data_IF_371264963490
#
_entry.id   IF_371264963490
#
_cell.length_a   1.000
_cell.length_b   1.000
_cell.length_c   1.000
_cell.angle_alpha   90.00
_cell.angle_beta   90.00
_cell.angle_gamma   90.00
#
_symmetry.space_group_name_H-M   'P 1'
#
loop_
_entity.id
_entity.type
_entity.pdbx_description
1 polymer ?
#
# COMPACT_ATOMS: atom_id res chain seq x y z
N UNK A 1 22.09 -1.26 4.68
CA UNK A 1 21.26 -2.64 5.44
C UNK A 1 21.84 -3.51 4.63
N UNK A 2 22.36 -4.54 4.50
CA UNK A 2 22.24 -5.63 3.43
C UNK A 2 20.94 -6.46 3.97
N UNK A 3 20.27 -6.45 2.50
CA UNK A 3 19.00 -7.29 2.54
C UNK A 3 19.11 -8.84 2.77
N UNK A 4 18.93 -9.24 3.85
CA UNK A 4 18.58 -10.53 4.52
C UNK A 4 18.25 -11.35 3.48
N UNK A 5 18.50 -12.77 3.05
CA UNK A 5 18.52 -13.56 1.89
C UNK A 5 17.20 -14.54 3.07
N UNK A 6 16.26 -14.99 1.90
CA UNK A 6 15.63 -16.27 2.62
C UNK A 6 16.49 -17.09 3.37
N UNK A 7 15.99 -17.35 4.54
CA UNK A 7 16.96 -19.23 5.29
C UNK A 7 16.01 -19.96 4.73
N UNK A 8 16.85 -20.62 3.86
CA UNK A 8 16.22 -22.18 3.30
C UNK A 8 15.93 -23.07 4.14
N UNK A 9 16.14 -23.03 5.46
CA UNK A 9 16.27 -24.00 6.48
C UNK A 9 14.87 -23.17 7.03
N UNK A 10 14.79 -22.36 7.25
CA UNK A 10 13.39 -21.81 7.72
C UNK A 10 12.52 -22.04 7.22
N UNK A 11 12.34 -21.73 5.28
CA UNK A 11 11.22 -22.16 4.34
C UNK A 11 10.92 -24.02 4.81
N UNK A 12 11.85 -24.93 4.37
CA UNK A 12 11.75 -26.50 4.13
C UNK A 12 11.27 -26.53 5.96
N UNK A 13 11.20 -25.74 7.30
CA UNK A 13 11.07 -26.07 7.95
C UNK A 13 9.24 -26.24 7.96
N UNK A 14 8.96 -24.91 7.63
CA UNK A 14 7.95 -24.59 7.80
C UNK A 14 7.19 -25.66 6.91
N UNK A 15 7.65 -25.60 5.56
CA UNK A 15 6.78 -26.84 4.66
C UNK A 15 6.72 -28.12 5.47
N UNK A 16 7.75 -29.01 6.19
CA UNK A 16 7.31 -30.21 6.51
C UNK A 16 6.62 -29.82 8.01
N UNK A 17 6.48 -29.10 8.54
CA UNK A 17 4.97 -28.50 9.44
C UNK A 17 3.98 -28.52 8.68
N UNK A 18 4.01 -27.85 8.30
CA UNK A 18 2.53 -27.85 7.52
C UNK A 18 2.20 -29.03 6.58
N UNK A 19 2.86 -29.55 5.81
CA UNK A 19 2.51 -30.38 5.06
C UNK A 19 3.13 -31.83 5.47
N UNK A 20 3.76 -32.49 6.25
CA UNK A 20 4.50 -33.69 6.93
C UNK A 20 5.78 -33.82 6.12
N UNK A 21 6.28 -34.77 6.50
CA UNK A 21 7.30 -35.24 6.27
C UNK A 21 8.02 -35.40 4.60
N UNK A 22 6.89 -35.60 4.52
CA UNK A 22 7.12 -35.93 2.30
C UNK A 22 7.52 -34.80 1.34
N UNK A 23 7.34 -33.61 2.61
CA UNK A 23 8.06 -32.47 2.03
C UNK A 23 9.04 -32.30 2.55
N UNK A 24 10.09 -33.32 3.48
CA UNK A 24 11.15 -33.00 3.48
C UNK A 24 12.27 -32.93 2.78
N UNK A 25 12.14 -34.14 1.66
CA UNK A 25 12.94 -34.32 0.46
C UNK A 25 12.63 -33.60 -0.52
N UNK A 26 11.60 -32.75 -0.92
CA UNK A 26 10.64 -32.09 -1.70
C UNK A 26 11.66 -31.17 -2.20
N UNK A 27 11.87 -31.38 -3.95
CA UNK A 27 12.48 -29.75 -4.61
C UNK A 27 11.78 -28.76 -4.52
N UNK A 28 12.93 -27.64 -3.53
CA UNK A 28 12.02 -26.27 -3.34
C UNK A 28 12.62 -25.53 -3.86
N UNK A 29 11.74 -24.75 -4.59
CA UNK A 29 12.41 -23.39 -5.27
C UNK A 29 12.01 -22.15 -5.03
N UNK A 30 13.14 -21.67 -4.80
CA UNK A 30 13.10 -19.99 -3.73
C UNK A 30 13.14 -18.73 -5.19
N UNK A 31 12.06 -18.40 -5.70
CA UNK A 31 12.13 -17.59 -6.43
C UNK A 31 12.32 -16.33 -6.17
N UNK A 32 12.98 -15.43 -5.79
CA UNK A 32 12.83 -13.53 -5.42
C UNK A 32 11.78 -13.25 -6.07
N UNK A 33 11.09 -12.23 -5.84
CA UNK A 33 9.98 -11.61 -6.33
C UNK A 33 10.21 -10.39 -6.08
N UNK A 34 10.60 -9.26 -7.54
CA UNK A 34 10.67 -7.70 -7.15
C UNK A 34 9.52 -6.90 -6.42
N UNK A 35 9.74 -5.89 -6.45
CA UNK A 35 9.37 -4.83 -6.46
C UNK A 35 9.08 -4.76 -4.72
N UNK A 36 9.53 -5.36 -3.86
CA UNK A 36 9.61 -5.30 -2.19
C UNK A 36 10.56 -4.26 -2.02
N UNK A 37 10.20 -2.81 -2.02
CA UNK A 37 10.99 -1.59 -1.10
C UNK A 37 11.57 -2.11 0.01
N UNK A 38 10.98 -2.55 1.13
CA UNK A 38 10.71 -2.77 2.82
C UNK A 38 11.10 -4.03 3.08
N UNK A 39 10.92 -5.22 2.00
CA UNK A 39 11.41 -6.82 2.20
C UNK A 39 11.55 -7.27 1.04
N UNK A 40 12.20 -8.51 1.72
CA UNK A 40 12.76 -10.10 1.20
C UNK A 40 11.64 -10.38 0.97
N UNK A 41 11.33 -10.95 -0.38
CA UNK A 41 10.05 -11.23 -0.51
C UNK A 41 10.46 -12.46 -1.75
N UNK A 42 10.17 -13.73 -1.72
CA UNK A 42 10.08 -15.16 -2.45
C UNK A 42 8.54 -15.53 -2.63
N UNK A 43 8.09 -16.31 -3.78
CA UNK A 43 7.77 -17.33 -4.26
C UNK A 43 8.80 -18.51 -3.53
N UNK A 44 7.96 -19.52 -2.99
CA UNK A 44 8.15 -20.81 -2.41
C UNK A 44 7.18 -21.66 -3.47
N UNK A 45 7.87 -22.82 -4.12
CA UNK A 45 7.51 -23.92 -4.68
C UNK A 45 8.00 -24.98 -4.71
N UNK A 46 7.29 -25.91 -4.03
CA UNK A 46 7.55 -27.37 -4.12
C UNK A 46 6.93 -28.57 -4.10
N UNK A 47 7.47 -29.30 -4.47
CA UNK A 47 6.90 -30.92 -5.53
C UNK A 47 7.15 -31.46 -4.67
N UNK A 48 6.23 -32.63 -3.91
CA UNK A 48 6.73 -33.62 -2.85
C UNK A 48 7.19 -34.57 -3.69
N UNK A 49 8.26 -35.50 -3.09
CA UNK A 49 8.61 -36.45 -3.59
C UNK A 49 7.70 -37.74 -3.08
N UNK A 50 7.89 -39.06 -4.33
CA UNK A 50 6.84 -39.68 -4.33
C UNK A 50 5.06 -39.77 -4.16
N UNK A 51 4.32 -40.19 -5.12
CA UNK A 51 3.12 -40.33 -5.33
C UNK A 51 2.74 -40.08 -6.88
N UNK A 52 1.33 -40.79 -7.39
CA UNK A 52 0.42 -40.32 -8.65
C UNK A 52 0.39 -38.62 -9.15
N UNK A 53 1.29 -38.02 -8.97
CA UNK A 53 1.38 -36.79 -9.54
C UNK A 53 0.65 -35.61 -8.29
N UNK A 54 1.68 -35.26 -6.91
CA UNK A 54 1.03 -34.90 -6.29
C UNK A 54 0.79 -32.97 -6.39
N UNK A 55 -0.44 -32.65 -6.20
CA UNK A 55 -0.09 -30.82 -6.46
C UNK A 55 0.90 -30.22 -6.21
N UNK A 56 1.46 -29.21 -6.84
CA UNK A 56 2.87 -28.56 -6.21
C UNK A 56 2.00 -27.66 -5.39
N UNK A 57 2.51 -27.57 -4.17
CA UNK A 57 2.73 -26.59 -3.15
C UNK A 57 2.88 -25.09 -3.02
N UNK A 58 2.39 -23.87 -3.44
CA UNK A 58 3.11 -22.55 -3.61
C UNK A 58 2.73 -21.32 -2.76
N UNK A 59 3.45 -20.77 -2.52
CA UNK A 59 2.83 -19.57 -0.89
C UNK A 59 4.39 -18.56 -0.91
N UNK A 60 3.70 -17.52 -0.87
CA UNK A 60 4.66 -16.35 -0.87
C UNK A 60 5.65 -16.07 0.69
N UNK A 61 7.11 -16.26 0.76
CA UNK A 61 7.41 -15.61 1.70
C UNK A 61 7.83 -14.58 2.10
N UNK A 62 7.55 -13.78 2.92
CA UNK A 62 7.79 -12.88 3.20
C UNK A 62 8.72 -12.46 4.67
N UNK A 63 9.98 -12.02 4.50
CA UNK A 63 10.75 -11.42 5.87
C UNK A 63 10.69 -10.07 6.04
N UNK A 64 10.09 -9.71 7.23
CA UNK A 64 10.05 -8.45 7.77
C UNK A 64 10.70 -8.53 9.22
N UNK A 65 11.01 -7.25 9.06
CA UNK A 65 12.03 -6.33 9.93
C UNK A 65 11.49 -5.57 10.47
N UNK A 66 11.89 -5.00 12.15
CA UNK A 66 11.99 -3.78 12.09
C UNK A 66 10.57 -3.88 12.65
N UNK A 67 9.77 -2.21 12.18
CA UNK A 67 8.51 -1.62 12.27
C UNK A 67 7.53 -2.33 11.27
N UNK A 68 7.93 -3.14 10.04
CA UNK A 68 7.23 -4.34 9.12
C UNK A 68 7.00 -5.30 10.12
N UNK A 69 7.60 -5.51 11.03
CA UNK A 69 7.25 -6.85 12.13
C UNK A 69 5.96 -6.98 12.52
N UNK A 70 4.95 -5.76 12.14
CA UNK A 70 3.83 -5.84 12.80
C UNK A 70 2.88 -6.20 12.05
N UNK A 71 3.02 -6.44 10.50
CA UNK A 71 2.28 -7.10 9.46
C UNK A 71 1.80 -8.34 10.01
N UNK A 72 2.35 -9.50 10.74
CA UNK A 72 2.11 -10.13 11.48
C UNK A 72 0.90 -10.08 12.37
N UNK A 73 0.57 -8.91 12.96
CA UNK A 73 -0.47 -9.07 14.10
C UNK A 73 -1.15 -8.50 13.19
N UNK A 74 -1.47 -7.71 11.86
CA UNK A 74 -2.04 -7.44 11.52
C UNK A 74 -2.58 -8.16 10.80
N UNK A 75 -2.08 -9.41 9.93
CA UNK A 75 -2.51 -10.77 9.07
C UNK A 75 -3.73 -11.05 10.10
N UNK A 76 -3.20 -11.40 11.32
CA UNK A 76 -3.87 -12.76 12.40
C UNK A 76 -4.97 -11.62 12.50
N UNK A 77 -5.28 -10.20 12.93
CA UNK A 77 -6.66 -9.51 12.77
C UNK A 77 -7.20 -9.67 11.36
N UNK A 78 -7.15 -9.27 10.11
CA UNK A 78 -7.12 -9.61 9.18
C UNK A 78 -8.32 -11.11 8.84
N UNK A 79 -7.40 -12.10 9.12
CA UNK A 79 -8.68 -13.67 9.23
C UNK A 79 -9.28 -13.41 10.23
N UNK A 80 -9.91 -12.52 11.16
CA UNK A 80 -10.99 -12.35 11.94
C UNK A 80 -11.80 -11.26 11.29
N UNK A 81 -11.93 -10.50 10.50
CA UNK A 81 -12.48 -9.42 9.85
C UNK A 81 -13.08 -9.88 8.19
N UNK A 82 -13.68 -8.97 7.87
CA UNK A 82 -14.66 -8.99 6.47
C UNK A 82 -13.39 -8.71 5.53
N UNK A 83 -12.00 -8.22 5.95
CA UNK A 83 -10.83 -8.46 5.12
C UNK A 83 -10.13 -9.97 4.52
N UNK A 84 -10.48 -10.81 5.19
CA UNK A 84 -10.10 -12.11 5.27
C UNK A 84 -10.71 -12.17 3.59
N UNK A 85 -11.99 -11.54 3.33
CA UNK A 85 -12.49 -12.15 1.67
C UNK A 85 -11.49 -11.89 0.77
N UNK A 86 -10.67 -10.27 1.26
CA UNK A 86 -9.95 -9.59 -0.23
C UNK A 86 -8.81 -9.54 0.34
N UNK A 87 -7.81 -10.40 1.43
CA UNK A 87 -6.39 -10.44 1.67
C UNK A 87 -5.61 -11.96 1.23
N UNK A 88 -4.89 -11.90 1.30
CA UNK A 88 -4.28 -13.07 1.38
C UNK A 88 -3.99 -13.63 2.71
N UNK A 89 -4.32 -15.40 2.55
CA UNK A 89 -4.63 -16.19 3.92
C UNK A 89 -2.98 -16.01 4.42
N UNK A 90 -2.99 -15.89 5.96
CA UNK A 90 -1.37 -15.95 6.34
C UNK A 90 -1.64 -17.63 6.73
N UNK A 91 -0.88 -18.38 5.93
CA UNK A 91 -0.53 -19.33 6.20
C UNK A 91 0.32 -20.18 7.35
N UNK A 92 1.79 -19.13 7.70
CA UNK A 92 2.17 -19.63 9.10
C UNK A 92 2.57 -18.36 9.18
N UNK A 93 3.72 -17.96 10.99
CA UNK A 93 4.37 -16.62 10.70
C UNK A 93 5.21 -17.66 12.03
N UNK A 94 6.50 -16.99 11.50
CA UNK A 94 8.01 -17.59 12.83
C UNK A 94 8.47 -16.64 12.87
N UNK A 95 8.93 -16.31 14.04
CA UNK A 95 9.99 -15.31 14.52
C UNK A 95 11.33 -16.14 14.71
N UNK A 96 11.85 -15.60 13.88
CA UNK A 96 13.43 -15.51 13.49
C UNK A 96 14.48 -14.70 14.91
N UNK A 97 13.59 -13.83 15.43
CA UNK A 97 14.68 -12.93 16.22
C UNK A 97 13.66 -11.57 16.69
N UNK A 98 14.86 -10.96 18.00
CA UNK A 98 13.59 -9.42 18.22
C UNK A 98 13.37 -8.40 17.11
N UNK A 99 12.02 -8.34 16.58
CA UNK A 99 11.32 -7.73 15.45
C UNK A 99 12.19 -8.08 13.92
N UNK A 100 12.37 -9.51 14.14
CA UNK A 100 12.14 -10.66 12.79
C UNK A 100 11.36 -11.62 12.40
N UNK A 101 10.70 -11.60 11.81
CA UNK A 101 9.81 -12.66 11.12
C UNK A 101 9.58 -13.24 9.83
N UNK A 102 9.78 -14.25 9.93
CA UNK A 102 9.01 -15.12 8.35
C UNK A 102 7.57 -14.95 8.42
N UNK A 103 6.72 -14.54 7.09
CA UNK A 103 5.67 -14.14 6.76
C UNK A 103 5.67 -15.49 5.59
N UNK A 104 4.36 -16.68 5.90
CA UNK A 104 4.27 -17.64 4.68
C UNK A 104 2.82 -16.93 4.67
N UNK A 105 2.51 -16.61 3.55
CA UNK A 105 1.65 -16.16 2.62
C UNK A 105 0.58 -16.75 1.67
N UNK A 106 -0.59 -16.85 1.64
CA UNK A 106 -1.24 -17.56 -0.01
C UNK A 106 -0.43 -16.87 -1.17
N UNK A 107 -0.38 -18.12 -1.78
CA UNK A 107 -0.02 -17.39 -2.92
C UNK A 107 -0.95 -16.64 -4.31
N UNK A 108 -1.02 -15.60 -4.74
CA UNK A 108 -2.04 -15.31 -5.59
C UNK A 108 -1.89 -15.29 -7.14
N UNK A 109 -2.48 -16.02 -7.87
CA UNK A 109 -2.00 -16.12 -9.14
C UNK A 109 -3.04 -14.84 -9.64
N UNK A 110 -2.58 -13.59 -10.28
CA UNK A 110 -3.35 -12.56 -10.66
C UNK A 110 -4.22 -14.09 -12.07
N UNK A 111 -4.98 -13.20 -12.12
CA UNK A 111 -6.41 -13.30 -13.56
C UNK A 111 -5.89 -12.50 -14.66
N UNK A 112 -5.11 -11.26 -14.71
CA UNK A 112 -4.36 -10.43 -15.75
C UNK A 112 -3.26 -9.60 -14.88
N UNK A 113 -1.92 -9.01 -15.88
CA UNK A 113 -0.99 -9.21 -15.96
C UNK A 113 -1.38 -7.26 -15.42
N UNK A 114 -2.31 -6.54 -15.90
CA UNK A 114 -2.85 -5.55 -15.96
C UNK A 114 -4.38 -5.43 -15.96
N UNK A 115 -5.19 -4.86 -14.93
CA UNK A 115 -6.44 -5.35 -14.75
C UNK A 115 -7.48 -4.08 -14.46
N UNK A 116 -6.52 -3.09 -14.77
CA UNK A 116 -6.95 -1.82 -14.39
C UNK A 116 -6.94 -0.71 -15.15
N UNK A 117 -7.54 -0.97 -16.63
CA UNK A 117 -8.09 -0.15 -18.16
C UNK A 117 -9.40 -0.21 -17.80
N UNK A 118 -10.01 -1.75 -17.12
CA UNK A 118 -11.04 -2.00 -16.65
C UNK A 118 -11.74 -1.20 -15.40
N UNK A 119 -12.68 -0.16 -15.41
CA UNK A 119 -13.17 0.56 -14.31
C UNK A 119 -14.41 -0.30 -13.24
N UNK A 120 -14.29 -1.37 -14.00
CA UNK A 120 -15.20 -2.39 -12.93
C UNK A 120 -14.03 -3.20 -12.11
N UNK A 121 -13.43 -2.79 -12.22
CA UNK A 121 -12.06 -3.69 -11.45
C UNK A 121 -11.54 -2.39 -10.39
N UNK A 122 -11.22 -1.00 -10.99
CA UNK A 122 -11.02 0.03 -10.21
C UNK A 122 -12.19 0.45 -9.55
N UNK A 123 -13.38 0.18 -9.82
CA UNK A 123 -14.20 0.50 -8.66
C UNK A 123 -14.78 -0.58 -7.57
N UNK A 124 -14.55 -2.06 -7.76
CA UNK A 124 -14.69 -3.12 -6.88
C UNK A 124 -13.73 -2.85 -6.15
N UNK A 125 -12.49 -2.34 -5.98
CA UNK A 125 -11.13 -2.28 -5.23
C UNK A 125 -11.96 -1.02 -4.20
N UNK A 126 -12.39 0.38 -4.74
CA UNK A 126 -13.00 1.01 -3.59
C UNK A 126 -14.32 0.55 -2.67
N UNK A 127 -15.21 -0.39 -3.49
CA UNK A 127 -15.95 -1.44 -2.60
C UNK A 127 -15.98 -2.35 -1.57
N UNK A 128 -14.36 -2.98 -1.79
CA UNK A 128 -13.73 -3.86 -0.69
C UNK A 128 -13.46 -2.75 0.18
N UNK A 129 -12.12 -1.77 -0.18
CA UNK A 129 -11.82 -0.60 0.79
C UNK A 129 -13.31 0.19 1.82
N UNK A 130 -14.65 0.35 0.81
CA UNK A 130 -15.82 0.30 1.91
C UNK A 130 -16.53 -0.52 3.09
N UNK A 131 -16.08 -1.56 1.94
CA UNK A 131 -16.16 -2.66 3.38
C UNK A 131 -15.53 -2.59 3.86
N UNK A 132 -13.95 -2.65 4.47
CA UNK A 132 -13.16 -2.59 5.64
C UNK A 132 -13.38 -1.40 6.07
N UNK A 133 -13.66 -0.21 5.75
CA UNK A 133 -13.65 0.92 6.45
C UNK A 133 -15.20 0.80 7.66
N UNK A 134 -15.65 0.12 6.88
CA UNK A 134 -17.42 -0.10 7.75
C UNK A 134 -17.51 -0.68 8.69
N UNK A 135 -16.09 -1.57 9.32
CA UNK A 135 -15.78 -2.59 10.52
C UNK A 135 -15.74 -1.66 11.86
N UNK A 136 -15.73 0.02 11.60
CA UNK A 136 -15.32 0.40 12.55
C UNK A 136 -13.95 0.39 13.29
N UNK A 137 -13.99 0.39 14.95
CA UNK A 137 -12.82 0.07 15.53
C UNK A 137 -13.01 -0.93 16.04
N UNK A 138 -13.27 -2.18 16.01
CA UNK A 138 -13.65 -3.32 17.35
C UNK A 138 -12.29 -3.15 18.01
N UNK A 139 -12.58 -3.39 19.20
CA UNK A 139 -11.70 -3.32 20.48
C UNK A 139 -10.35 -4.48 20.60
N UNK A 140 -9.61 -5.01 19.42
CA UNK A 140 -8.82 -5.92 19.79
C UNK A 140 -7.95 -4.94 18.26
N UNK A 141 -6.90 -3.93 19.48
CA UNK A 141 -6.13 -2.72 18.82
C UNK A 141 -5.09 -3.43 18.40
N UNK A 142 -4.72 -2.79 16.68
CA UNK A 142 -3.79 -3.00 15.88
C UNK A 142 -2.43 -2.59 16.59
N UNK A 143 -1.46 -3.44 16.39
CA UNK A 143 0.12 -2.96 17.05
C UNK A 143 0.29 -1.50 17.11
N UNK A 144 0.65 -1.08 18.44
CA UNK A 144 1.14 0.63 18.24
C UNK A 144 2.06 0.93 17.55
N UNK A 145 1.46 1.84 16.76
CA UNK A 145 2.64 2.45 15.79
C UNK A 145 2.66 3.85 15.81
N UNK A 146 3.27 4.29 15.82
CA UNK A 146 3.32 6.17 16.51
C UNK A 146 3.59 7.07 14.44
N UNK A 147 2.78 6.27 14.00
CA UNK A 147 2.38 6.69 12.62
C UNK A 147 2.50 8.34 12.39
N UNK A 148 2.14 9.12 13.65
CA UNK A 148 1.66 10.79 13.70
C UNK A 148 3.57 11.18 13.72
N UNK A 149 4.34 10.72 14.41
CA UNK A 149 5.63 10.73 14.57
C UNK A 149 6.61 10.87 13.05
N UNK A 150 5.73 9.57 12.80
CA UNK A 150 7.18 9.00 11.22
C UNK A 150 6.32 9.74 10.08
N UNK A 151 5.00 10.21 10.20
CA UNK A 151 4.85 10.88 8.73
C UNK A 151 5.14 12.24 9.25
N UNK A 152 5.54 12.57 10.29
CA UNK A 152 5.95 14.30 10.11
C UNK A 152 7.46 14.00 9.92
N UNK A 153 8.12 13.37 10.32
CA UNK A 153 10.03 13.08 10.33
C UNK A 153 9.85 12.89 8.47
N UNK A 154 8.80 11.58 7.81
CA UNK A 154 9.43 11.86 6.79
C UNK A 154 8.24 13.13 5.90
N UNK A 155 7.60 13.57 6.68
CA UNK A 155 7.40 15.13 5.83
C UNK A 155 8.60 16.12 6.05
N UNK A 156 8.88 16.47 7.01
CA UNK A 156 10.31 17.07 7.54
C UNK A 156 11.74 16.66 6.01
N UNK A 157 11.73 15.34 5.89
CA UNK A 157 12.53 14.96 4.86
C UNK A 157 12.38 15.73 3.42
N UNK A 158 11.38 15.15 3.39
CA UNK A 158 10.28 15.25 1.92
C UNK A 158 11.03 16.67 1.66
N UNK A 159 10.75 17.38 2.35
CA UNK A 159 10.89 19.68 2.44
C UNK A 159 12.55 19.40 2.38
N UNK A 160 12.99 19.07 3.28
CA UNK A 160 14.44 18.75 3.33
C UNK A 160 15.51 18.30 1.77
N UNK A 161 14.87 17.37 1.25
CA UNK A 161 15.28 17.03 -0.12
C UNK A 161 14.51 18.05 -1.24
N UNK A 162 13.37 18.22 -1.15
CA UNK A 162 12.66 19.82 -2.30
C UNK A 162 13.50 20.75 -2.06
N UNK A 163 14.08 21.45 -0.71
CA UNK A 163 14.52 22.56 -0.95
C UNK A 163 16.08 22.44 -1.88
N UNK A 164 16.72 21.62 -2.01
CA UNK A 164 18.24 21.09 -1.92
C UNK A 164 17.85 20.46 -3.84
N UNK A 165 17.13 20.20 -4.12
CA UNK A 165 16.96 19.37 -5.79
C UNK A 165 17.68 20.58 -6.59
N UNK A 166 17.91 20.48 -7.58
CA UNK A 166 18.51 21.53 -8.34
C UNK A 166 17.27 21.91 -9.21
N UNK A 167 17.52 23.37 -9.18
CA UNK A 167 16.53 24.17 -10.49
C UNK A 167 16.53 23.53 -11.77
N UNK A 168 15.36 23.27 -12.16
CA UNK A 168 15.53 22.42 -13.85
C UNK A 168 15.05 21.02 -13.43
N UNK A 169 15.27 20.15 -12.86
CA UNK A 169 15.33 18.95 -12.58
C UNK A 169 13.72 18.77 -12.36
N UNK A 170 13.10 19.55 -11.44
CA UNK A 170 11.71 19.08 -11.75
C UNK A 170 10.89 20.38 -11.29
N UNK A 171 10.83 21.07 -12.86
CA UNK A 171 9.87 22.03 -13.47
C UNK A 171 9.09 22.80 -12.74
N UNK A 172 8.40 22.28 -12.07
CA UNK A 172 6.92 22.98 -10.80
C UNK A 172 7.71 22.76 -9.21
N UNK A 173 8.95 22.34 -9.31
CA UNK A 173 8.90 22.48 -7.80
C UNK A 173 9.19 24.00 -7.36
N UNK A 174 9.91 24.71 -7.87
CA UNK A 174 10.14 26.02 -7.55
C UNK A 174 8.91 26.88 -7.14
N UNK A 175 7.75 26.95 -7.78
CA UNK A 175 7.05 27.33 -7.83
C UNK A 175 6.00 26.77 -6.57
N UNK A 176 6.03 25.25 -6.42
CA UNK A 176 5.31 24.49 -5.38
C UNK A 176 5.96 24.81 -3.99
N UNK A 177 7.02 25.04 -3.74
CA UNK A 177 8.04 25.32 -3.02
C UNK A 177 6.96 25.97 -1.66
N UNK A 178 6.82 26.91 -1.48
CA UNK A 178 6.13 27.66 -0.39
C UNK A 178 4.84 26.94 -0.18
N UNK A 179 3.76 26.35 -1.00
CA UNK A 179 2.42 25.67 -0.50
C UNK A 179 3.14 23.92 0.01
N UNK A 180 4.61 23.31 -0.24
CA UNK A 180 4.73 22.73 0.58
C UNK A 180 5.20 22.80 1.77
N UNK A 181 5.79 23.99 2.19
CA UNK A 181 6.40 23.93 3.62
C UNK A 181 4.78 24.84 4.14
N UNK A 182 3.67 25.31 3.81
CA UNK A 182 2.64 25.19 4.47
C UNK A 182 1.88 23.77 4.73
N UNK A 183 1.81 23.21 3.80
CA UNK A 183 1.31 21.88 3.97
C UNK A 183 1.89 20.76 4.77
N UNK A 184 3.28 20.80 4.68
CA UNK A 184 4.25 20.08 6.20
C UNK A 184 4.13 20.89 7.77
N UNK A 185 3.95 22.05 7.84
CA UNK A 185 4.01 23.09 8.71
C UNK A 185 2.65 22.59 9.38
N UNK A 186 1.11 23.05 8.42
CA UNK A 186 0.24 22.10 8.96
C UNK A 186 0.09 21.16 9.12
N UNK A 187 0.80 20.21 8.86
CA UNK A 187 0.40 18.32 8.79
C UNK A 187 -0.11 18.00 10.12
N UNK A 188 0.44 18.24 11.70
CA UNK A 188 -0.36 17.78 12.56
C UNK A 188 -2.10 17.86 12.88
N UNK A 189 -2.21 19.53 12.40
CA UNK A 189 -3.30 20.15 12.12
C UNK A 189 -4.30 19.73 11.62
N UNK A 190 -3.93 19.16 9.86
CA UNK A 190 -4.57 18.24 9.18
C UNK A 190 -4.62 17.49 9.59
N UNK A 191 -3.97 16.33 9.94
CA UNK A 191 -3.91 14.47 10.43
C UNK A 191 -5.31 14.39 11.76
N UNK A 192 -5.23 15.70 12.51
CA UNK A 192 -5.88 15.41 13.51
C UNK A 192 -7.85 16.31 12.90
N UNK A 193 -7.87 16.41 12.14
CA UNK A 193 -8.63 17.01 11.53
C UNK A 193 -9.26 15.60 10.31
N UNK A 194 -8.81 15.33 9.78
CA UNK A 194 -8.46 13.98 8.95
C UNK A 194 -9.50 12.91 9.65
N UNK A 195 -8.94 12.73 10.85
CA UNK A 195 -9.52 11.32 12.18
C UNK A 195 -10.53 12.06 12.76
N UNK A 196 -10.98 13.07 12.72
CA UNK A 196 -12.87 13.77 13.14
C UNK A 196 -13.25 13.98 12.05
N UNK A 197 -12.85 14.11 11.08
CA UNK A 197 -13.74 14.18 9.59
C UNK A 197 -15.29 13.32 9.44
N UNK A 198 -15.76 14.07 10.05
CA UNK A 198 -17.19 13.04 9.74
C UNK A 198 -17.88 13.35 8.31
N UNK A 199 -18.86 12.48 7.76
CA UNK A 199 -19.39 11.18 7.95
C UNK A 199 -18.33 10.28 8.20
N UNK A 200 -17.25 10.35 7.80
CA UNK A 200 -16.30 8.97 7.59
C UNK A 200 -15.68 8.60 8.34
N UNK A 201 -15.30 9.38 9.73
CA UNK A 201 -14.53 9.26 10.97
C UNK A 201 -13.06 8.31 10.79
N UNK A 202 -13.10 7.88 11.64
CA UNK A 202 -11.56 6.67 11.79
C UNK A 202 -12.18 5.51 11.66
N UNK A 203 -10.92 4.59 10.93
CA UNK A 203 -11.64 3.08 10.53
C UNK A 203 -10.07 2.50 10.20
N UNK A 204 -10.26 1.53 10.28
CA UNK A 204 -8.69 0.28 9.89
C UNK A 204 -8.39 0.97 8.88
N UNK A 205 -7.39 1.26 8.19
CA UNK A 205 -7.39 1.31 6.46
C UNK A 205 -5.80 0.71 6.59
N UNK A 206 -5.54 0.16 5.06
CA UNK A 206 -4.46 -0.85 4.89
C UNK A 206 -3.59 0.02 4.63
N UNK A 207 -3.65 1.57 4.61
CA UNK A 207 -2.37 2.44 4.30
C UNK A 207 -1.28 2.33 3.42
N UNK A 208 -1.33 1.66 2.35
CA UNK A 208 -0.93 1.95 1.14
C UNK A 208 -1.16 1.24 -0.28
N UNK A 209 -2.72 1.66 -0.66
CA UNK A 209 -3.48 1.41 -1.53
C UNK A 209 -2.86 1.94 -2.87
N UNK A 210 -2.29 1.12 -3.94
CA UNK A 210 -1.63 1.79 -5.10
C UNK A 210 -1.76 0.13 -5.78
N UNK A 211 -1.84 0.53 -7.14
CA UNK A 211 -1.53 -0.67 -7.99
C UNK A 211 -0.72 -1.82 -8.04
N UNK A 212 0.46 -1.69 -6.81
CA UNK A 212 0.80 -2.65 -7.01
C UNK A 212 0.90 -3.20 -5.86
N UNK A 213 -0.07 -2.64 -5.05
CA UNK A 213 -0.36 -3.56 -3.65
C UNK A 213 -1.81 -4.13 -3.75
N UNK A 214 -1.86 -4.56 -5.22
CA UNK A 214 -3.55 -4.85 -5.39
C UNK A 214 -3.68 -5.97 -6.43
N UNK A 215 -3.65 -7.39 -6.58
CA UNK A 215 -4.29 -8.04 -7.57
C UNK A 215 -5.74 -8.33 -7.71
N UNK A 216 -5.84 -8.88 -8.93
CA UNK A 216 -7.48 -9.53 -9.19
C UNK A 216 -7.12 -10.59 -9.87
N UNK A 217 -7.87 -11.56 -8.70
CA UNK A 217 -7.86 -12.65 -9.08
C UNK A 217 -9.03 -13.57 -8.94
N UNK A 218 -8.83 -15.08 -10.19
CA UNK A 218 -10.54 -15.25 -10.42
C UNK A 218 -10.73 -16.54 -9.16
N UNK A 219 -11.76 -15.95 -9.04
CA UNK A 219 -12.55 -17.57 -7.71
C UNK A 219 -14.11 -17.46 -8.12
N UNK A 220 -14.65 -18.77 -8.21
CA UNK A 220 -16.12 -18.86 -8.61
C UNK A 220 -16.25 -18.01 -10.24
N UNK A 221 -15.79 -18.16 -10.68
CA UNK A 221 -15.94 -17.28 -11.90
C UNK A 221 -16.01 -15.64 -12.18
N UNK A 222 -15.40 -15.15 -10.86
CA UNK A 222 -15.85 -13.93 -10.63
C UNK A 222 -13.61 -13.32 -10.33
N UNK A 223 -13.57 -11.78 -10.90
CA UNK A 223 -12.84 -11.39 -10.78
C UNK A 223 -12.69 -10.39 -9.61
N UNK A 224 -12.05 -10.85 -8.56
CA UNK A 224 -11.87 -10.69 -7.17
C UNK A 224 -10.76 -9.68 -6.76
N UNK A 225 -10.45 -8.69 -6.36
CA UNK A 225 -9.38 -7.45 -6.00
C UNK A 225 -8.81 -8.39 -4.54
N UNK A 226 -7.70 -8.77 -4.48
CA UNK A 226 -6.93 -8.92 -3.74
C UNK A 226 -5.88 -7.70 -2.83
N UNK A 227 -5.88 -7.39 -2.01
CA UNK A 227 -5.04 -5.99 -0.93
C UNK A 227 -4.00 -6.74 -0.60
N UNK A 228 -2.89 -6.44 -0.81
CA UNK A 228 -1.14 -6.97 -0.57
C UNK A 228 -0.47 -5.57 0.44
N UNK A 229 0.60 -6.16 0.92
CA UNK A 229 0.62 -5.56 1.65
C UNK A 229 0.69 -4.64 2.67
N UNK A 230 0.13 -5.16 3.63
CA UNK A 230 -0.44 -4.81 5.16
C UNK A 230 0.41 -3.94 5.79
N UNK A 231 1.46 -4.30 5.77
CA UNK A 231 2.53 -3.61 6.82
C UNK A 231 1.94 -2.11 7.53
N UNK A 232 1.91 -1.18 6.67
CA UNK A 232 0.84 0.17 6.65
C UNK A 232 -0.17 0.07 7.19
N UNK A 233 -1.19 -0.85 7.44
CA UNK A 233 -2.73 -1.13 8.15
C UNK A 233 -2.57 -0.32 9.39
N UNK A 234 -3.42 0.72 9.63
CA UNK A 234 -3.26 1.80 10.86
C UNK A 234 -5.07 1.88 11.29
N UNK A 235 -5.36 1.98 12.23
CA UNK A 235 -6.52 3.33 12.12
C UNK A 235 -6.05 4.82 11.89
N UNK A 236 -6.79 5.12 10.94
CA UNK A 236 -6.64 6.17 10.14
C UNK A 236 -7.93 6.79 9.52
N UNK A 237 -7.62 7.76 8.85
CA UNK A 237 -9.00 8.43 7.82
C UNK A 237 -9.03 7.20 6.65
N UNK A 238 -10.47 7.20 6.21
CA UNK A 238 -10.47 6.43 5.22
C UNK A 238 -10.30 7.31 4.08
N UNK A 239 -10.31 8.29 3.71
CA UNK A 239 -9.87 9.22 2.85
C UNK A 239 -8.38 9.05 2.45
N UNK A 240 -7.53 8.32 3.12
CA UNK A 240 -6.37 8.26 2.55
C UNK A 240 -6.19 7.03 1.62
N UNK A 241 -6.89 6.14 2.14
CA UNK A 241 -6.77 4.88 1.44
C UNK A 241 -7.12 4.83 -0.31
N UNK A 242 -8.47 5.81 -0.32
CA UNK A 242 -9.16 6.10 -1.10
C UNK A 242 -8.42 6.81 -1.93
N UNK A 243 -7.81 8.18 -1.25
CA UNK A 243 -6.98 9.53 -2.59
C UNK A 243 -5.84 8.22 -2.90
N UNK A 244 -5.28 7.11 -2.13
CA UNK A 244 -4.29 6.63 -2.56
C UNK A 244 -4.40 5.93 -3.80
N UNK A 245 -5.15 4.95 -3.65
CA UNK A 245 -5.94 4.30 -4.35
C UNK A 245 -6.03 5.26 -5.79
N UNK A 246 -6.48 6.25 -6.00
CA UNK A 246 -7.14 7.28 -6.62
C UNK A 246 -6.04 8.04 -7.64
N UNK A 247 -5.44 8.60 -6.93
CA UNK A 247 -3.84 9.01 -7.55
C UNK A 247 -3.03 8.08 -7.90
N UNK A 248 -3.13 7.28 -7.45
CA UNK A 248 -1.81 6.24 -7.97
C UNK A 248 -2.29 5.89 -8.97
N UNK A 249 -3.57 5.57 -9.26
CA UNK A 249 -4.10 4.82 -10.62
C UNK A 249 -3.96 5.86 -11.46
N UNK A 250 -4.27 6.93 -11.14
CA UNK A 250 -4.46 8.12 -12.48
C UNK A 250 -3.04 8.68 -13.26
N UNK A 251 -2.18 8.18 -12.59
CA UNK A 251 -0.96 8.14 -13.15
C UNK A 251 -0.79 7.18 -14.60
N UNK A 252 -1.24 6.12 -14.30
CA UNK A 252 -1.21 4.89 -15.12
C UNK A 252 -2.38 4.83 -16.48
N UNK A 253 -3.23 5.10 -15.40
CA UNK A 253 -4.72 4.76 -16.22
C UNK A 253 -5.71 6.60 -16.54
N UNK A 254 -5.36 7.38 -17.51
CA UNK A 254 -6.31 8.71 -17.88
C UNK A 254 -7.85 8.76 -17.42
N UNK A 255 -8.28 7.06 -17.92
CA UNK A 255 -9.30 6.95 -18.00
C UNK A 255 -9.96 7.07 -16.73
N UNK A 256 -9.06 6.83 -14.95
CA UNK A 256 -9.75 6.67 -14.53
C UNK A 256 -9.55 8.02 -13.42
N UNK A 257 -8.77 8.52 -14.08
CA UNK A 257 -8.46 9.90 -13.84
C UNK A 257 -9.81 10.86 -13.62
N UNK A 258 -10.37 10.79 -15.15
CA UNK A 258 -11.37 11.47 -15.83
C UNK A 258 -12.51 11.32 -14.84
N UNK A 259 -12.67 9.93 -14.53
CA UNK A 259 -13.91 9.02 -13.87
C UNK A 259 -13.65 9.28 -11.84
N UNK A 260 -12.60 10.37 -11.92
CA UNK A 260 -12.15 10.45 -10.30
C UNK A 260 -13.04 10.96 -9.67
N UNK A 261 -14.21 12.13 -9.91
CA UNK A 261 -15.52 12.24 -9.26
C UNK A 261 -16.64 11.07 -9.19
N UNK A 262 -16.73 10.12 -10.30
CA UNK A 262 -17.67 9.19 -10.06
C UNK A 262 -17.50 8.05 -9.42
N UNK A 263 -15.75 7.63 -9.38
CA UNK A 263 -14.93 6.52 -8.40
C UNK A 263 -15.30 6.70 -7.58
N UNK A 264 -14.68 8.25 -6.50
CA UNK A 264 -15.31 8.61 -4.98
C UNK A 264 -16.46 8.45 -4.85
N UNK A 265 -17.60 9.52 -5.44
CA UNK A 265 -19.36 9.18 -5.11
C UNK A 265 -19.43 7.50 -5.44
N UNK A 266 -19.24 6.62 -6.26
CA UNK A 266 -18.98 5.14 -5.81
C UNK A 266 -18.80 4.81 -4.34
N UNK A 267 -17.64 5.19 -3.99
CA UNK A 267 -17.09 4.64 -2.43
C UNK A 267 -18.19 5.43 -1.50
N UNK A 268 -18.58 6.24 -1.56
CA UNK A 268 -19.50 7.54 -0.80
C UNK A 268 -20.80 6.28 -0.83
N UNK A 269 -21.05 6.03 -1.79
CA UNK A 269 -22.52 4.85 -2.06
C UNK A 269 -22.34 3.83 -1.61
N UNK A 270 -21.05 3.24 -1.76
CA UNK A 270 -21.05 1.12 -0.85
C UNK A 270 -20.52 1.97 0.64
N UNK A 271 -20.29 3.34 0.73
CA UNK A 271 -20.34 3.58 2.67
C UNK A 271 -21.62 3.61 3.09
N UNK A 272 -22.84 3.98 2.64
CA UNK A 272 -24.14 4.04 2.52
C UNK A 272 -24.44 6.04 2.80
N UNK A 273 -23.32 6.77 1.96
CA UNK A 273 -23.71 8.08 2.60
C UNK A 273 -23.50 8.63 1.17
N UNK A 274 -24.11 9.89 0.91
CA UNK A 274 -24.81 10.73 0.18
C UNK A 274 -23.23 10.45 -0.82
N UNK A 275 -23.75 10.31 -2.48
CA UNK A 275 -22.95 10.13 -3.04
C UNK A 275 -21.98 11.70 -4.03
N UNK A 276 -22.49 12.77 -2.27
CA UNK A 276 -22.40 14.36 -3.15
C UNK A 276 -21.34 14.77 -2.86
N UNK A 277 -20.40 14.99 -3.52
CA UNK A 277 -19.06 15.66 -3.53
C UNK A 277 -18.83 17.24 -2.91
N UNK A 278 -19.45 17.44 -2.06
CA UNK A 278 -19.13 19.00 -0.98
C UNK A 278 -17.95 19.04 -1.34
N UNK A 279 -17.68 20.56 -1.32
CA UNK A 279 -16.46 21.37 -0.85
C UNK A 279 -16.21 20.64 0.54
N UNK A 280 -16.60 20.87 1.66
CA UNK A 280 -15.37 19.89 2.73
C UNK A 280 -15.33 18.56 3.05
N UNK A 281 -15.76 17.59 1.71
CA UNK A 281 -15.21 16.41 1.29
C UNK A 281 -14.09 16.78 0.46
N UNK A 282 -14.34 16.83 -0.55
CA UNK A 282 -12.93 17.84 -1.11
C UNK A 282 -11.65 18.06 -0.67
N UNK A 283 -11.56 19.29 0.07
CA UNK A 283 -11.00 19.86 1.05
C UNK A 283 -10.06 18.46 1.95
N UNK A 284 -11.07 17.94 2.56
CA UNK A 284 -10.93 16.28 3.43
C UNK A 284 -10.26 15.46 2.43
N UNK A 285 -10.52 15.02 1.15
CA UNK A 285 -9.71 14.04 0.25
C UNK A 285 -8.53 14.87 -0.51
N UNK A 286 -8.36 16.18 -0.59
CA UNK A 286 -6.55 16.60 -1.28
C UNK A 286 -6.28 16.63 -0.13
N UNK A 287 -6.25 16.42 1.55
CA UNK A 287 -5.88 17.20 2.81
C UNK A 287 -5.07 15.24 3.03
N UNK A 288 -5.96 14.39 2.24
CA UNK A 288 -5.36 12.68 2.81
C UNK A 288 -4.79 12.63 1.56
N UNK A 289 -5.33 12.78 0.57
CA UNK A 289 -3.87 12.93 -0.69
C UNK A 289 -2.54 13.58 -0.42
N UNK A 290 -2.19 14.55 0.02
CA UNK A 290 -1.41 15.17 0.66
C UNK A 290 -0.64 14.46 1.91
N UNK A 291 -1.29 13.91 2.42
CA UNK A 291 -0.70 12.82 4.17
C UNK A 291 0.20 11.85 2.74
N UNK A 292 -0.55 11.29 2.21
CA UNK A 292 -0.08 10.20 1.38
C UNK A 292 1.41 10.26 0.55
N UNK A 293 0.86 11.80 -0.02
CA UNK A 293 2.67 12.37 -0.54
C UNK A 293 3.30 12.41 0.25
N UNK A 294 3.16 12.95 1.47
CA UNK A 294 4.68 13.12 2.55
C UNK A 294 4.39 12.03 3.13
N UNK A 295 3.61 10.85 3.13
CA UNK A 295 4.41 9.49 3.86
C UNK A 295 5.65 8.63 3.29
N UNK A 296 5.80 9.47 1.77
CA UNK A 296 7.06 9.21 1.07
C UNK A 296 6.96 9.10 -0.63
N UNK A 297 5.89 9.17 -0.53
CA UNK A 297 5.74 8.78 -2.05
C UNK A 297 6.59 10.33 -2.67
N UNK A 298 6.03 11.24 -2.40
CA UNK A 298 7.06 12.81 -3.25
C UNK A 298 8.31 12.28 -2.75
N UNK A 299 9.06 12.20 -1.45
CA UNK A 299 10.57 11.91 -1.39
C UNK A 299 11.24 11.07 -2.84
N UNK A 300 10.67 9.93 -2.63
CA UNK A 300 11.27 8.93 -3.64
C UNK A 300 11.40 9.23 -4.88
N UNK A 301 10.44 9.74 -5.73
CA UNK A 301 10.59 10.24 -6.40
C UNK A 301 11.30 11.36 -7.10
N UNK A 302 11.60 12.22 -5.52
CA UNK A 302 12.47 13.61 -6.20
C UNK A 302 13.91 13.17 -6.07
N UNK A 303 14.02 11.85 -5.15
CA UNK A 303 15.31 11.05 -5.04
C UNK A 303 15.71 10.44 -6.58
N UNK A 304 14.66 9.68 -6.75
CA UNK A 304 14.91 8.97 -8.21
C UNK A 304 15.44 10.08 -9.61
N UNK A 305 14.65 11.11 -9.00
CA UNK A 305 14.86 12.31 -10.27
C UNK A 305 16.36 13.10 -10.18
N UNK A 306 16.63 12.94 -8.91
CA UNK A 306 18.02 13.34 -8.77
C UNK A 306 19.13 12.33 -8.66
N UNK A 307 18.89 11.13 -9.21
CA UNK A 307 20.07 9.97 -8.73
C UNK A 307 21.04 9.67 -9.64
N UNK A 308 22.47 9.99 -9.06
CA UNK A 308 23.61 9.94 -9.85
C UNK A 308 23.75 8.23 -11.14
N UNK A 309 23.93 8.54 -12.02
CA UNK A 309 24.03 7.04 -12.83
C UNK A 309 22.36 6.23 -13.74
N UNK A 310 21.42 7.04 -12.89
CA UNK A 310 20.12 6.50 -13.57
C UNK A 310 20.03 7.02 -15.03
N UNK A 311 19.42 6.05 -15.87
CA UNK A 311 18.91 6.48 -17.17
C UNK A 311 18.02 7.75 -17.31
N UNK A 312 18.36 8.39 -18.10
CA UNK A 312 17.75 9.64 -18.50
C UNK A 312 16.26 9.69 -18.20
N UNK A 313 15.87 8.56 -19.42
CA UNK A 313 14.08 8.18 -18.99
C UNK A 313 13.74 7.68 -18.16
N UNK A 314 14.52 7.35 -16.69
CA UNK A 314 14.15 7.22 -15.80
C UNK A 314 14.16 7.95 -14.81
N UNK A 315 14.92 8.90 -14.89
CA UNK A 315 14.76 10.42 -14.42
C UNK A 315 13.67 11.22 -14.72
N UNK A 316 13.53 11.19 -15.73
CA UNK A 316 12.20 11.92 -16.58
C UNK A 316 11.43 11.65 -16.22
N UNK A 317 11.14 10.19 -15.90
CA UNK A 317 9.04 9.60 -15.35
C UNK A 317 9.42 9.95 -13.89
N UNK A 318 10.44 9.88 -12.87
CA UNK A 318 10.68 10.41 -12.17
C UNK A 318 9.77 12.14 -11.21
N UNK A 319 11.14 13.04 -12.48
CA UNK A 319 10.37 14.14 -12.21
C UNK A 319 9.22 14.24 -13.05
N UNK A 320 8.52 13.52 -13.71
CA UNK A 320 6.86 14.00 -14.00
C UNK A 320 5.73 13.12 -12.84
N UNK A 321 6.52 12.20 -12.26
CA UNK A 321 5.59 11.72 -11.03
C UNK A 321 5.54 12.97 -9.78
N UNK A 322 7.09 13.37 -10.04
CA UNK A 322 7.11 14.66 -8.41
C UNK A 322 6.26 15.04 -9.08
N UNK A 323 6.04 15.95 -9.82
CA UNK A 323 5.01 17.09 -10.54
C UNK A 323 4.09 16.81 -10.44
N UNK A 324 3.36 15.73 -10.31
CA UNK A 324 1.63 15.21 -10.22
C UNK A 324 1.48 14.96 -9.09
N UNK A 325 2.75 14.60 -8.08
CA UNK A 325 2.19 14.79 -6.43
C UNK A 325 2.57 16.00 -5.81
N UNK A 326 3.33 16.80 -6.58
CA UNK A 326 3.16 18.75 -6.58
C UNK A 326 1.85 19.22 -6.72
N UNK A 327 1.36 18.40 -7.59
CA UNK A 327 0.07 19.15 -8.13
C UNK A 327 -1.11 18.78 -6.82
N UNK A 328 -1.20 17.57 -6.03
CA UNK A 328 -1.78 17.36 -4.95
C UNK A 328 -1.52 18.20 -3.79
N UNK A 329 -0.34 18.76 -3.80
CA UNK A 329 0.03 19.16 -2.42
C UNK A 329 -0.32 21.15 -2.69
N UNK A 330 -0.53 21.49 -4.23
CA UNK A 330 -0.61 22.79 -4.20
C UNK A 330 -2.50 22.89 -4.50
N UNK A 331 -3.23 21.64 -4.58
CA UNK A 331 -4.54 21.19 -4.04
C UNK A 331 -4.97 21.30 -2.88
N UNK A 332 -4.18 20.90 -1.56
CA UNK A 332 -4.44 20.87 -0.33
C UNK A 332 -4.00 22.04 0.30
N UNK A 333 -3.16 23.10 -0.15
CA UNK A 333 -2.99 24.36 0.00
C UNK A 333 -3.70 25.56 -0.48
N UNK A 334 -4.10 24.88 -1.63
CA UNK A 334 -5.76 26.32 -2.06
C UNK A 334 -6.81 26.29 -0.82
N UNK A 335 -6.82 25.32 -0.09
CA UNK A 335 -8.19 25.16 1.22
C UNK A 335 -7.40 26.28 2.34
N UNK A 336 -6.36 26.82 2.45
CA UNK A 336 -5.62 28.23 3.43
C UNK A 336 -5.62 29.19 2.82
N UNK A 337 -6.28 29.43 1.62
CA UNK A 337 -6.88 30.47 0.60
C UNK A 337 -7.97 31.00 0.84
#
# INVERSE_FOLDING_TARGET
>A
MTRGALDPAAVTNFLVARHGAALGDAAVEVRPLDGGLCSTVALVTARPSGGAAPRPVAFVAKLAYGDAAREVAVYRRLARSVARCFSPELLGARRLGRRRWLLCIEHIVPAHAWPWSDGAHTARVLDHLARLHAEGVPGASLPAWDYEAEILASARATLALAERVPRGEVASLARTLPALRRVVGALPATRRALLAFEPLGRAVIHGDVHPGNVLVRERDGRADPVLLDWARARVGSPLEDVSSWLQALGYWEPAARRRHDTLLAGYLAARGLAPALTRPLRDAYWSAAASNVLAGALRYQLSEAIRPGAAPGARAAAARNAADWLRVIRRADARFR
#
